data_IF_114437885343
#
_entry.id   IF_114437885343
#
_cell.length_a   1.000
_cell.length_b   1.000
_cell.length_c   1.000
_cell.angle_alpha   90.00
_cell.angle_beta   90.00
_cell.angle_gamma   90.00
#
_symmetry.space_group_name_H-M   'P 1'
#
loop_
_entity.id
_entity.type
_entity.pdbx_description
1 polymer ?
#
# COMPACT_ATOMS: atom_id res chain seq x y z
N UNK A 1 -57.00 -3.41 -20.07
CA UNK A 1 -56.23 -2.82 -21.10
C UNK A 1 -55.21 -1.85 -20.66
N UNK A 2 -54.15 -1.17 -20.73
CA UNK A 2 -53.98 -1.62 -22.02
C UNK A 2 -53.75 -0.23 -22.27
N UNK A 3 -52.52 0.96 -22.21
CA UNK A 3 -52.15 1.57 -22.88
C UNK A 3 -50.86 1.65 -22.94
N UNK A 4 -49.94 1.59 -23.68
CA UNK A 4 -48.63 1.83 -24.11
C UNK A 4 -48.65 3.68 -24.58
N UNK A 5 -47.49 3.67 -24.49
CA UNK A 5 -46.90 5.21 -25.26
C UNK A 5 -46.90 6.65 -24.42
N UNK A 6 -45.85 7.12 -23.87
CA UNK A 6 -45.25 7.69 -25.14
C UNK A 6 -43.48 8.42 -24.18
N UNK A 7 -42.53 7.43 -25.23
CA UNK A 7 -41.15 7.94 -24.58
C UNK A 7 -41.25 9.48 -25.29
N UNK A 8 -41.41 10.49 -24.39
CA UNK A 8 -40.44 11.96 -24.95
C UNK A 8 -39.47 11.74 -24.13
N UNK A 9 -38.30 12.05 -24.97
CA UNK A 9 -36.89 12.74 -24.10
C UNK A 9 -37.01 13.67 -23.73
N UNK A 10 -37.35 14.18 -22.63
CA UNK A 10 -37.18 15.33 -21.75
C UNK A 10 -36.05 15.03 -20.60
N UNK A 11 -34.64 15.42 -21.24
CA UNK A 11 -34.20 15.01 -19.99
C UNK A 11 -34.52 16.14 -18.54
N UNK A 12 -35.65 15.61 -17.98
CA UNK A 12 -35.77 16.25 -16.92
C UNK A 12 -34.89 16.51 -15.51
N UNK A 13 -34.07 16.82 -15.33
CA UNK A 13 -32.74 17.70 -14.69
C UNK A 13 -33.67 18.14 -13.22
N UNK A 14 -33.00 17.43 -11.98
CA UNK A 14 -34.09 17.76 -10.69
C UNK A 14 -32.89 18.41 -10.20
N UNK A 15 -33.29 19.99 -9.73
CA UNK A 15 -32.09 20.72 -8.88
C UNK A 15 -32.73 20.18 -7.25
N UNK A 16 -31.56 19.34 -6.39
CA UNK A 16 -31.56 19.55 -5.24
C UNK A 16 -30.58 20.15 -4.09
N UNK A 17 -31.37 20.02 -3.23
CA UNK A 17 -29.89 20.71 -1.91
C UNK A 17 -29.51 19.55 -1.26
N UNK A 18 -28.06 19.50 -1.77
CA UNK A 18 -27.50 18.81 -0.55
C UNK A 18 -26.29 18.94 -0.01
N UNK A 19 -26.49 19.24 1.64
CA UNK A 19 -25.13 19.54 2.12
C UNK A 19 -24.86 21.59 2.01
N UNK A 20 -26.45 21.92 1.84
CA UNK A 20 -26.18 23.37 1.68
C UNK A 20 -25.92 24.02 0.10
N UNK A 21 -25.59 22.71 -0.77
CA UNK A 21 -25.34 23.38 -2.47
C UNK A 21 -26.33 22.72 -3.08
N UNK A 22 -26.48 23.61 -3.95
CA UNK A 22 -27.45 23.04 -5.12
C UNK A 22 -27.23 22.37 -6.38
N UNK A 23 -27.42 20.68 -6.07
CA UNK A 23 -26.40 19.97 -7.10
C UNK A 23 -28.41 19.47 -8.50
N UNK A 24 -27.50 18.99 -9.50
CA UNK A 24 -28.49 18.52 -10.80
C UNK A 24 -28.03 17.45 -10.50
N UNK A 25 -29.61 16.47 -10.52
CA UNK A 25 -29.46 15.53 -10.75
C UNK A 25 -30.62 14.53 -11.36
N UNK A 26 -30.35 13.79 -12.28
CA UNK A 26 -30.97 13.03 -13.08
C UNK A 26 -32.41 11.98 -12.12
N UNK A 27 -32.64 11.70 -11.18
CA UNK A 27 -33.14 11.60 -10.29
C UNK A 27 -34.20 12.11 -9.19
N UNK A 28 -35.63 12.09 -9.05
CA UNK A 28 -36.46 12.86 -8.53
C UNK A 28 -35.96 12.79 -6.99
N UNK A 29 -35.88 13.79 -5.87
CA UNK A 29 -35.80 14.15 -5.17
C UNK A 29 -36.67 13.47 -3.46
N UNK A 30 -36.54 13.17 -2.88
CA UNK A 30 -37.88 12.21 -1.65
C UNK A 30 -38.68 11.53 -2.44
N UNK A 31 -38.02 9.97 -1.96
CA UNK A 31 -39.07 8.52 -1.88
C UNK A 31 -38.30 8.07 -0.38
N UNK A 32 -38.56 7.61 0.28
CA UNK A 32 -38.67 7.35 1.45
C UNK A 32 -36.96 6.09 1.57
N UNK A 33 -35.89 6.33 2.18
CA UNK A 33 -35.08 5.68 2.44
C UNK A 33 -35.75 4.90 3.98
N UNK A 34 -35.57 3.38 3.82
CA UNK A 34 -36.18 2.41 4.77
C UNK A 34 -35.10 2.74 6.30
N UNK A 35 -34.87 3.73 6.88
CA UNK A 35 -34.23 3.01 8.34
C UNK A 35 -34.94 1.66 8.93
N UNK A 36 -33.96 1.25 8.91
CA UNK A 36 -33.86 -0.05 9.86
C UNK A 36 -33.87 0.25 11.01
N UNK A 37 -34.06 0.61 12.51
CA UNK A 37 -33.92 0.38 13.45
C UNK A 37 -34.48 -1.08 13.24
N UNK A 38 -33.51 -2.08 13.67
CA UNK A 38 -34.04 -3.17 14.50
C UNK A 38 -32.93 -3.90 14.99
N UNK A 39 -32.75 -4.13 16.61
CA UNK A 39 -31.61 -4.67 17.36
C UNK A 39 -32.10 -6.03 17.34
N UNK A 40 -31.80 -6.69 17.29
CA UNK A 40 -31.62 -8.41 17.71
C UNK A 40 -31.23 -9.52 16.63
N UNK A 41 -30.54 -10.58 17.03
CA UNK A 41 -29.53 -11.21 18.05
C UNK A 41 -28.46 -11.07 17.43
N UNK A 42 -27.44 -11.23 18.32
CA UNK A 42 -25.95 -11.34 17.83
C UNK A 42 -25.55 -12.67 17.27
N UNK A 43 -26.18 -12.67 15.96
CA UNK A 43 -25.88 -13.87 14.77
C UNK A 43 -23.95 -13.54 14.37
N UNK A 44 -22.92 -14.41 14.57
CA UNK A 44 -22.13 -14.44 14.33
C UNK A 44 -21.62 -13.99 12.99
N UNK A 45 -20.76 -12.60 13.25
CA UNK A 45 -20.26 -12.05 12.04
C UNK A 45 -19.82 -12.74 11.26
N UNK A 46 -20.02 -12.64 9.91
CA UNK A 46 -19.39 -13.29 8.68
C UNK A 46 -18.20 -12.82 8.88
N UNK A 47 -17.03 -13.42 9.46
CA UNK A 47 -15.89 -13.76 9.63
C UNK A 47 -15.17 -12.55 8.79
N UNK A 48 -14.49 -11.33 9.23
CA UNK A 48 -14.38 -10.39 8.32
C UNK A 48 -13.16 -10.92 7.61
N UNK A 49 -13.48 -11.47 6.06
CA UNK A 49 -12.69 -11.86 5.34
C UNK A 49 -11.66 -10.54 5.38
N UNK A 50 -10.29 -11.49 5.99
CA UNK A 50 -8.93 -10.78 6.05
C UNK A 50 -8.66 -10.38 4.34
N UNK A 51 -8.98 -9.38 3.87
CA UNK A 51 -7.81 -8.93 2.78
C UNK A 51 -6.65 -9.87 2.75
N UNK A 52 -6.51 -10.15 1.74
CA UNK A 52 -4.90 -10.74 1.34
C UNK A 52 -4.09 -10.12 2.07
N UNK A 53 -3.49 -10.29 3.29
CA UNK A 53 -1.90 -9.79 3.91
C UNK A 53 -1.29 -10.15 2.72
N UNK A 54 -1.05 -8.46 1.89
CA UNK A 54 -0.13 -8.23 1.41
C UNK A 54 1.42 -8.48 1.62
N UNK A 55 2.00 -9.63 1.18
CA UNK A 55 3.40 -10.13 1.39
C UNK A 55 4.35 -8.85 1.08
N UNK A 56 4.86 -8.71 2.10
CA UNK A 56 5.81 -7.39 1.82
C UNK A 56 6.88 -7.40 1.18
N UNK A 57 7.07 -6.28 -0.04
CA UNK A 57 7.50 -6.35 -1.02
C UNK A 57 9.11 -6.06 -0.60
N UNK A 58 9.86 -6.00 -1.31
CA UNK A 58 11.38 -5.56 -0.75
C UNK A 58 11.40 -3.73 -1.33
N UNK A 59 11.93 -3.24 -0.56
CA UNK A 59 11.56 -1.76 -0.47
C UNK A 59 12.54 -1.08 -1.73
N UNK A 60 12.01 0.50 -2.13
CA UNK A 60 13.17 0.72 -3.21
C UNK A 60 13.63 2.26 -2.43
N UNK A 61 15.34 1.40 -2.16
CA UNK A 61 16.07 2.52 -2.15
C UNK A 61 16.94 3.20 -3.10
N UNK A 62 16.53 4.69 -2.57
CA UNK A 62 17.80 5.22 -4.04
C UNK A 62 19.37 5.17 -3.60
N UNK A 63 19.83 4.48 -4.17
CA UNK A 63 21.54 4.07 -4.53
C UNK A 63 21.96 5.25 -4.74
N UNK A 64 21.68 6.05 -5.27
CA UNK A 64 22.26 7.25 -5.93
C UNK A 64 22.31 8.56 -4.99
N UNK A 65 21.08 8.71 -3.58
CA UNK A 65 20.77 9.35 -3.27
C UNK A 65 22.39 9.10 -2.07
N UNK A 66 21.93 7.85 -1.48
CA UNK A 66 23.01 7.09 -0.18
C UNK A 66 24.34 7.32 -0.95
N UNK A 67 24.61 6.59 -1.93
CA UNK A 67 26.06 6.78 -2.49
C UNK A 67 26.85 8.11 -2.42
N UNK A 68 25.88 9.37 -2.70
CA UNK A 68 26.22 10.95 -2.63
C UNK A 68 26.51 11.31 -1.50
N UNK A 69 25.81 10.75 -0.66
CA UNK A 69 25.94 11.35 0.28
C UNK A 69 26.93 10.71 1.28
N UNK A 70 27.70 9.73 1.04
CA UNK A 70 28.88 8.94 1.72
C UNK A 70 30.09 10.08 0.45
N UNK A 71 29.91 10.05 -0.58
CA UNK A 71 30.82 10.59 -1.22
C UNK A 71 30.90 12.64 -0.59
N UNK A 72 29.56 12.65 -0.42
CA UNK A 72 30.07 14.55 -0.25
C UNK A 72 30.24 14.24 1.99
N UNK A 73 30.16 13.00 2.31
CA UNK A 73 31.05 12.82 3.52
C UNK A 73 32.30 12.46 3.17
N UNK A 74 33.06 11.89 2.26
CA UNK A 74 34.23 11.56 1.78
C UNK A 74 35.05 11.85 1.58
N UNK A 75 34.37 13.24 0.50
CA UNK A 75 34.94 13.96 -0.56
C UNK A 75 35.82 12.96 -2.07
N UNK A 76 35.54 11.45 -1.43
CA UNK A 76 36.09 10.36 -2.96
C UNK A 76 34.89 9.87 -3.73
N UNK A 77 34.87 10.42 -5.28
CA UNK A 77 34.52 9.54 -5.90
C UNK A 77 34.76 8.20 -6.62
N UNK A 78 35.69 7.50 -6.02
CA UNK A 78 36.19 6.33 -5.74
C UNK A 78 35.16 5.14 -4.70
N UNK A 79 35.38 6.16 -4.08
CA UNK A 79 34.46 5.61 -2.46
C UNK A 79 32.43 5.52 -3.12
N UNK A 80 32.10 6.68 -4.32
CA UNK A 80 31.19 6.82 -4.32
C UNK A 80 31.04 6.00 -5.38
N UNK A 81 31.65 5.20 -6.69
CA UNK A 81 31.54 4.06 -7.10
C UNK A 81 31.19 2.87 -6.40
N UNK A 82 32.39 2.57 -5.74
CA UNK A 82 32.21 1.22 -4.74
C UNK A 82 31.31 1.32 -4.29
N UNK A 83 30.59 2.26 -3.56
CA UNK A 83 28.96 2.15 -2.81
C UNK A 83 28.23 1.80 -3.62
N UNK A 84 28.29 2.67 -5.08
CA UNK A 84 26.97 2.11 -6.12
C UNK A 84 26.84 0.81 -6.55
N UNK A 85 28.12 0.56 -6.46
CA UNK A 85 28.56 -0.80 -7.28
C UNK A 85 27.82 -1.98 -5.63
N UNK A 86 27.77 -1.85 -4.85
CA UNK A 86 28.13 -2.66 -3.50
C UNK A 86 26.66 -2.53 -3.77
N UNK A 87 26.02 -1.47 -3.21
CA UNK A 87 24.81 -1.65 -2.78
C UNK A 87 23.44 -1.92 -4.38
N UNK A 88 24.05 -1.94 -5.41
CA UNK A 88 23.44 -3.06 -6.75
C UNK A 88 23.46 -4.26 -6.29
N UNK A 89 24.67 -4.78 -6.11
CA UNK A 89 25.11 -6.45 -6.06
C UNK A 89 23.92 -6.40 -4.78
N UNK A 90 23.83 -5.92 -3.68
CA UNK A 90 23.35 -6.36 -2.37
C UNK A 90 21.82 -6.29 -2.57
N UNK A 91 21.56 -5.49 -3.33
CA UNK A 91 20.08 -5.03 -4.17
C UNK A 91 19.63 -6.06 -4.88
N UNK A 92 20.51 -6.99 -6.09
CA UNK A 92 20.58 -8.32 -6.81
C UNK A 92 20.24 -9.54 -6.04
N UNK A 93 21.01 -9.46 -4.95
CA UNK A 93 21.18 -10.75 -3.77
C UNK A 93 19.79 -10.89 -3.00
N UNK A 94 19.60 -9.97 -2.39
CA UNK A 94 18.08 -9.53 -1.91
C UNK A 94 16.97 -9.98 -2.41
N UNK A 95 16.98 -9.99 -3.77
CA UNK A 95 15.70 -9.75 -4.82
C UNK A 95 15.84 -11.55 -5.87
N UNK A 96 17.30 -12.31 -5.38
CA UNK A 96 17.12 -13.60 -5.29
C UNK A 96 16.64 -14.41 -4.15
N UNK A 97 17.07 -13.73 -2.96
CA UNK A 97 16.77 -14.89 -1.66
C UNK A 97 15.07 -14.83 -1.50
N UNK A 98 14.72 -16.35 -0.84
CA UNK A 98 13.56 -16.34 -0.22
C UNK A 98 13.60 -16.07 0.94
N UNK A 99 13.10 -14.65 1.29
CA UNK A 99 13.10 -14.20 2.49
C UNK A 99 11.51 -14.47 3.18
N UNK A 100 11.55 -14.87 4.21
CA UNK A 100 10.01 -14.89 5.23
C UNK A 100 9.62 -13.44 5.51
N UNK A 101 7.88 -13.60 5.07
CA UNK A 101 7.33 -11.91 5.13
C UNK A 101 8.03 -10.88 6.18
N UNK A 102 7.95 -11.53 7.40
CA UNK A 102 8.09 -10.92 8.70
C UNK A 102 9.16 -10.17 8.94
N UNK A 103 10.41 -11.03 8.43
CA UNK A 103 11.80 -10.30 9.08
C UNK A 103 12.12 -9.43 7.10
N UNK A 104 11.17 -9.59 6.11
CA UNK A 104 11.57 -8.64 5.28
C UNK A 104 10.68 -7.47 5.53
N UNK A 105 9.26 -7.66 6.22
CA UNK A 105 8.92 -6.24 7.09
C UNK A 105 9.90 -5.39 7.95
N UNK A 106 10.56 -6.08 8.45
CA UNK A 106 11.25 -5.75 9.82
C UNK A 106 12.61 -4.87 9.08
N UNK A 107 12.89 -5.48 8.59
CA UNK A 107 14.61 -5.32 7.89
C UNK A 107 14.42 -3.93 6.83
N UNK A 108 13.00 -4.22 6.14
CA UNK A 108 12.74 -2.72 5.04
C UNK A 108 12.72 -1.63 6.01
N UNK A 109 12.22 -1.60 7.20
CA UNK A 109 12.31 -0.47 7.88
C UNK A 109 13.58 -0.24 8.24
N UNK A 110 14.33 -0.69 8.42
CA UNK A 110 15.51 -0.43 9.13
C UNK A 110 16.26 -0.14 7.61
N UNK A 111 16.31 -0.82 6.57
CA UNK A 111 16.70 0.20 5.21
C UNK A 111 16.43 1.17 5.11
N UNK A 112 14.66 1.43 5.01
CA UNK A 112 14.29 2.83 4.76
C UNK A 112 14.99 3.69 5.61
N UNK A 113 15.23 3.88 7.27
CA UNK A 113 15.93 4.36 7.87
C UNK A 113 17.66 4.76 7.25
N UNK A 114 18.41 3.77 6.89
CA UNK A 114 19.34 3.84 6.35
C UNK A 114 19.77 4.43 4.98
N UNK A 115 18.81 4.05 3.97
CA UNK A 115 19.01 4.11 3.03
C UNK A 115 19.77 3.05 2.10
N UNK A 116 20.34 2.21 2.72
CA UNK A 116 21.44 1.32 2.16
C UNK A 116 21.10 -0.32 2.07
N UNK A 117 20.82 -0.72 0.98
CA UNK A 117 20.52 -2.47 0.34
C UNK A 117 21.83 -3.46 1.03
N UNK A 118 22.88 -2.94 1.00
CA UNK A 118 24.15 -3.33 2.08
C UNK A 118 23.49 -3.82 3.76
N UNK A 119 22.67 -2.62 4.00
CA UNK A 119 22.48 -2.44 5.05
C UNK A 119 21.25 -3.74 5.65
N UNK A 120 20.26 -3.53 4.26
CA UNK A 120 18.92 -4.43 4.57
C UNK A 120 19.00 -5.81 4.20
N UNK A 121 20.33 -6.42 3.33
CA UNK A 121 20.95 -7.71 3.40
C UNK A 121 21.52 -7.73 4.64
N UNK A 122 22.23 -7.02 5.23
CA UNK A 122 23.07 -7.60 6.74
C UNK A 122 21.91 -8.10 7.73
N UNK A 123 20.57 -7.18 7.34
CA UNK A 123 19.57 -7.58 8.47
C UNK A 123 18.93 -8.65 8.30
N UNK A 124 18.91 -9.23 7.30
CA UNK A 124 17.83 -10.03 6.59
C UNK A 124 18.78 -11.56 6.99
N UNK A 125 20.26 -11.42 6.27
CA UNK A 125 21.11 -12.38 6.80
C UNK A 125 20.95 -13.16 8.20
N UNK A 126 21.21 -11.85 8.80
CA UNK A 126 21.32 -12.05 10.68
C UNK A 126 19.91 -12.58 11.19
N UNK A 127 18.49 -12.04 10.96
CA UNK A 127 17.69 -12.32 11.09
C UNK A 127 17.04 -13.64 10.75
N UNK A 128 17.30 -14.41 9.71
CA UNK A 128 17.06 -16.15 9.45
C UNK A 128 18.45 -16.54 9.93
N UNK A 129 19.58 -15.90 10.43
CA UNK A 129 20.20 -16.92 11.17
C UNK A 129 19.65 -17.32 12.68
N UNK A 130 19.46 -16.01 13.42
CA UNK A 130 18.75 -15.61 14.28
C UNK A 130 17.39 -16.64 14.52
N UNK A 131 16.71 -16.69 13.92
CA UNK A 131 15.38 -17.44 13.64
C UNK A 131 15.71 -18.82 13.78
N UNK A 132 16.92 -19.32 13.13
CA UNK A 132 17.03 -20.93 12.91
C UNK A 132 18.01 -21.17 14.08
N UNK A 133 18.83 -20.44 14.76
CA UNK A 133 19.10 -20.26 16.11
C UNK A 133 18.54 -20.55 17.28
N UNK A 134 17.48 -20.06 17.26
CA UNK A 134 16.28 -20.00 18.25
C UNK A 134 15.62 -21.35 18.47
N UNK A 135 15.21 -21.61 19.41
CA UNK A 135 14.47 -22.98 19.48
C UNK A 135 12.94 -22.75 19.23
#
# INVERSE_FOLDING_TARGET
MGWLAALLLTGQVYWCDVDGERRMQNWPCDEDQPRTTAEAPAEPQPARATAPRERPALVNLSIRSHCREIRESTGSYQVEQACVEGEQEARSELRSMSIPPEILAHCNEIGQRTGSYQVLQACVGGEIEAKRALP
#
